data_IF_147171983254
#
_entry.id   IF_147171983254
#
_cell.length_a   1.000
_cell.length_b   1.000
_cell.length_c   1.000
_cell.angle_alpha   90.00
_cell.angle_beta   90.00
_cell.angle_gamma   90.00
#
_symmetry.space_group_name_H-M   'P 1'
#
loop_
_entity.id
_entity.type
_entity.pdbx_description
1 polymer ?
#
# COMPACT_ATOMS: atom_id res chain seq x y z
N UNK A 1 8.43 -3.05 -12.48
CA UNK A 1 7.21 -2.72 -11.37
C UNK A 1 7.38 -1.03 -10.97
N UNK A 2 8.41 -0.59 -10.74
CA UNK A 2 8.60 0.88 -10.30
C UNK A 2 8.49 2.18 -11.71
N UNK A 3 9.31 1.24 -12.66
CA UNK A 3 8.91 1.65 -14.18
C UNK A 3 7.35 1.92 -14.78
N UNK A 4 6.57 1.00 -14.29
CA UNK A 4 4.82 0.63 -14.64
C UNK A 4 4.46 1.61 -13.81
N UNK A 5 4.64 1.89 -12.76
CA UNK A 5 4.42 2.82 -11.30
C UNK A 5 4.57 4.23 -11.81
N UNK A 6 5.49 4.36 -12.44
CA UNK A 6 5.52 6.42 -13.10
C UNK A 6 5.12 6.59 -14.30
N UNK A 7 5.28 5.35 -15.32
CA UNK A 7 4.37 5.86 -16.24
C UNK A 7 3.14 5.69 -16.27
N UNK A 8 2.28 5.16 -15.04
CA UNK A 8 1.34 4.81 -15.21
C UNK A 8 0.30 6.03 -14.36
N UNK A 9 1.33 6.66 -13.37
CA UNK A 9 1.41 8.00 -12.97
C UNK A 9 0.94 9.18 -13.91
N UNK A 10 2.34 9.27 -15.15
CA UNK A 10 2.08 10.08 -16.08
C UNK A 10 0.64 9.74 -16.98
N UNK A 11 0.47 8.27 -17.67
CA UNK A 11 -0.20 8.18 -18.62
C UNK A 11 -1.83 8.80 -17.73
N UNK A 12 -1.63 8.11 -16.34
CA UNK A 12 -3.23 8.27 -15.51
C UNK A 12 -3.71 9.78 -15.91
N UNK A 13 -2.63 10.41 -15.59
CA UNK A 13 -3.09 11.83 -15.63
C UNK A 13 -3.64 12.85 -16.82
N UNK A 14 -3.91 12.06 -17.88
CA UNK A 14 -3.99 12.70 -18.84
C UNK A 14 -5.47 11.98 -19.75
N UNK A 15 -5.67 10.30 -19.66
CA UNK A 15 -6.37 9.59 -20.01
C UNK A 15 -7.34 8.81 -19.04
N UNK A 16 -8.39 8.64 -19.34
CA UNK A 16 -9.20 7.71 -18.57
C UNK A 16 -8.64 6.32 -18.00
N UNK A 17 -8.83 6.05 -16.94
CA UNK A 17 -8.46 4.55 -16.54
C UNK A 17 -8.38 3.63 -17.54
N UNK A 18 -9.51 3.31 -17.81
CA UNK A 18 -9.57 2.18 -18.70
C UNK A 18 -8.73 1.92 -20.05
N UNK A 19 -8.62 3.37 -20.76
CA UNK A 19 -7.31 3.82 -21.31
C UNK A 19 -5.94 3.18 -20.85
N UNK A 20 -5.39 4.30 -20.04
CA UNK A 20 -4.42 4.04 -19.61
C UNK A 20 -4.03 2.85 -18.98
N UNK A 21 -4.27 1.76 -19.01
CA UNK A 21 -4.59 0.23 -18.23
C UNK A 21 -4.53 -0.57 -19.43
N UNK A 22 -5.14 -0.04 -20.75
CA UNK A 22 -4.57 -0.85 -22.20
C UNK A 22 -3.59 -0.43 -22.63
N UNK A 23 -2.98 0.58 -22.61
CA UNK A 23 -1.63 0.94 -23.42
C UNK A 23 -0.60 0.21 -22.24
N UNK A 24 -0.47 0.49 -20.91
CA UNK A 24 -0.15 0.00 -20.17
C UNK A 24 0.15 -1.91 -19.75
N UNK A 25 -0.76 -2.63 -20.62
CA UNK A 25 -0.89 -3.53 -20.63
C UNK A 25 0.22 -4.55 -22.14
N UNK A 26 0.04 -3.30 -23.12
CA UNK A 26 0.41 -3.96 -24.11
C UNK A 26 1.98 -3.37 -23.86
N UNK A 27 1.90 -2.36 -23.41
CA UNK A 27 3.88 -1.87 -22.99
C UNK A 27 4.36 -2.95 -22.25
N UNK A 28 3.55 -2.63 -21.30
CA UNK A 28 4.55 -3.57 -19.65
C UNK A 28 4.22 -5.10 -19.57
N UNK A 29 3.40 -5.84 -19.94
CA UNK A 29 2.79 -6.92 -19.46
C UNK A 29 3.56 -7.78 -20.18
N UNK A 30 4.35 -7.98 -21.19
CA UNK A 30 5.29 -8.89 -21.95
C UNK A 30 6.51 -8.76 -20.96
N UNK A 31 6.49 -7.33 -20.91
CA UNK A 31 7.82 -6.89 -20.17
C UNK A 31 8.52 -7.64 -18.97
N UNK A 32 7.02 -7.56 -17.87
CA UNK A 32 6.65 -8.19 -16.64
C UNK A 32 7.07 -9.45 -16.32
N UNK A 33 6.08 -9.94 -17.78
CA UNK A 33 6.36 -11.88 -18.13
C UNK A 33 8.08 -12.40 -18.25
N UNK A 34 8.35 -11.79 -19.00
CA UNK A 34 9.92 -11.98 -18.95
C UNK A 34 10.54 -11.63 -17.81
N UNK A 35 10.42 -11.16 -17.06
CA UNK A 35 10.28 -10.86 -15.68
C UNK A 35 10.38 -11.50 -14.52
N UNK A 36 9.41 -12.76 -15.30
CA UNK A 36 9.21 -13.77 -14.18
C UNK A 36 7.91 -13.76 -13.64
N UNK A 37 7.39 -12.46 -13.84
CA UNK A 37 5.88 -12.32 -13.13
C UNK A 37 5.15 -13.25 -13.73
N UNK A 38 4.25 -13.56 -13.22
CA UNK A 38 2.69 -14.40 -13.81
C UNK A 38 2.03 -13.23 -14.10
N UNK A 39 1.00 -14.00 -15.42
CA UNK A 39 0.52 -13.25 -16.38
C UNK A 39 -0.78 -12.64 -15.87
N UNK A 40 -1.17 -13.10 -14.62
CA UNK A 40 -2.26 -12.91 -13.30
C UNK A 40 -1.79 -11.58 -12.78
N UNK A 41 -0.46 -11.52 -12.29
CA UNK A 41 -0.01 -10.62 -11.32
C UNK A 41 0.73 -9.44 -12.46
N UNK A 42 1.00 -9.73 -13.60
CA UNK A 42 1.84 -8.89 -14.68
C UNK A 42 0.09 -7.66 -14.79
N UNK A 43 -1.34 -8.45 -15.06
CA UNK A 43 -2.07 -7.57 -15.57
C UNK A 43 -2.65 -6.73 -14.24
N UNK A 44 -2.15 -7.35 -13.24
CA UNK A 44 -2.69 -7.22 -11.69
C UNK A 44 -2.49 -6.20 -11.26
N UNK A 45 -0.78 -6.06 -11.55
CA UNK A 45 0.29 -4.68 -11.12
C UNK A 45 -0.02 -3.33 -12.07
N UNK A 46 -0.58 -3.65 -13.41
CA UNK A 46 -0.72 -2.69 -14.48
C UNK A 46 -2.08 -1.69 -13.88
N UNK A 47 -3.19 -3.20 -13.54
CA UNK A 47 -4.54 -2.25 -13.27
C UNK A 47 -4.53 -1.62 -12.15
N UNK A 48 -4.17 -2.56 -10.99
CA UNK A 48 -3.93 -1.72 -10.00
C UNK A 48 -2.90 0.19 -9.85
N UNK A 49 -1.89 0.09 -10.41
CA UNK A 49 -1.30 1.07 -11.07
C UNK A 49 -2.24 2.33 -11.48
N UNK A 50 -2.96 1.63 -12.42
CA UNK A 50 -3.72 2.46 -13.67
C UNK A 50 -4.55 3.68 -12.77
N UNK A 51 -4.74 3.16 -11.36
CA UNK A 51 -5.74 3.90 -10.14
C UNK A 51 -4.74 5.07 -9.90
N UNK A 52 -3.72 5.32 -9.93
CA UNK A 52 -2.90 6.01 -9.11
C UNK A 52 -3.06 6.99 -9.57
N UNK A 53 -3.15 7.62 -10.55
CA UNK A 53 -3.35 9.12 -10.85
C UNK A 53 -4.90 9.81 -10.05
N UNK A 54 -6.05 8.54 -10.18
CA UNK A 54 -7.18 9.29 -9.44
C UNK A 54 -6.77 9.35 -7.99
N UNK A 55 -5.91 9.49 -7.25
CA UNK A 55 -5.49 9.11 -5.81
C UNK A 55 -4.72 10.75 -5.84
N UNK A 56 -3.57 10.82 -6.63
CA UNK A 56 -2.64 11.81 -6.92
C UNK A 56 -3.16 12.82 -7.12
N UNK A 57 -2.53 14.10 -6.32
CA UNK A 57 -2.83 15.46 -6.81
C UNK A 57 -1.61 15.67 -7.99
N UNK A 58 -2.43 16.88 -9.26
CA UNK A 58 -3.22 17.34 -9.06
C UNK A 58 -4.84 16.71 -9.38
N UNK A 59 -5.15 15.32 -10.01
CA UNK A 59 -5.84 14.72 -10.32
C UNK A 59 -7.04 14.80 -9.46
N UNK A 60 -6.76 13.90 -8.42
CA UNK A 60 -7.29 13.61 -7.16
C UNK A 60 -8.89 13.65 -7.12
N UNK A 61 -9.45 13.23 -7.93
CA UNK A 61 -11.24 14.35 -8.31
C UNK A 61 -12.21 13.72 -7.01
N UNK A 62 -11.76 12.32 -7.09
CA UNK A 62 -13.10 11.99 -5.66
C UNK A 62 -12.64 12.90 -4.68
N UNK A 63 -11.23 13.41 -3.72
CA UNK A 63 -10.69 13.98 -2.87
C UNK A 63 -11.16 15.25 -3.11
N UNK A 64 -11.09 16.05 -4.23
CA UNK A 64 -11.53 17.25 -4.59
C UNK A 64 -13.16 17.82 -4.36
N UNK A 65 -13.66 16.23 -4.65
CA UNK A 65 -15.58 16.55 -4.46
C UNK A 65 -15.91 16.06 -3.48
N UNK A 66 -15.04 15.53 -2.73
CA UNK A 66 -15.30 15.24 -0.94
C UNK A 66 -15.08 16.60 -0.55
N UNK A 67 -13.89 17.42 -0.64
CA UNK A 67 -13.24 18.68 -0.25
C UNK A 67 -14.64 19.47 -0.79
N UNK A 68 -15.25 19.91 -1.32
CA UNK A 68 -16.15 20.76 -1.73
C UNK A 68 -17.86 20.49 -0.82
N UNK A 69 -17.66 19.44 -0.57
CA UNK A 69 -19.19 19.33 0.40
C UNK A 69 -18.40 19.29 1.87
N UNK A 70 -17.17 19.28 2.24
CA UNK A 70 -16.76 19.21 3.49
C UNK A 70 -16.83 21.05 3.58
N UNK A 71 -16.27 21.57 2.68
CA UNK A 71 -16.32 23.36 2.37
C UNK A 71 -14.32 23.53 2.87
N UNK A 72 -14.09 22.35 2.70
CA UNK A 72 -12.24 22.55 2.97
C UNK A 72 -11.09 22.71 1.43
N UNK A 73 -10.07 23.16 1.48
CA UNK A 73 -9.68 23.10 0.55
C UNK A 73 -9.30 22.08 -0.11
N UNK A 74 -9.32 21.99 -1.72
CA UNK A 74 -9.00 20.62 -1.98
C UNK A 74 -7.73 20.50 -2.48
N UNK A 75 -6.83 21.20 -2.55
CA UNK A 75 -5.44 20.91 -2.35
C UNK A 75 -5.34 20.18 -1.26
N UNK A 76 -5.37 20.71 -0.15
CA UNK A 76 -5.32 19.99 1.48
C UNK A 76 -5.50 18.81 1.91
N UNK A 77 -7.37 18.66 0.96
CA UNK A 77 -7.63 17.48 1.44
C UNK A 77 -7.18 16.26 0.76
N UNK A 78 -7.22 16.73 -0.68
CA UNK A 78 -6.28 15.99 -1.85
C UNK A 78 -4.71 15.19 -1.33
N UNK A 79 -3.74 16.06 -0.65
CA UNK A 79 -2.36 15.92 -0.05
C UNK A 79 -2.86 15.12 1.07
N UNK A 80 -3.50 14.95 1.26
CA UNK A 80 -4.08 14.29 3.43
C UNK A 80 -4.82 12.84 2.35
N UNK A 81 -5.60 12.72 1.69
CA UNK A 81 -6.03 11.46 0.87
C UNK A 81 -4.74 10.86 0.41
N UNK A 82 -4.42 11.00 -0.33
CA UNK A 82 -2.66 10.92 -1.35
C UNK A 82 -2.13 10.09 -0.06
N UNK A 83 -1.66 11.07 1.17
CA UNK A 83 -1.06 10.42 1.79
C UNK A 83 -1.40 9.67 2.37
N UNK A 84 -3.21 8.98 2.74
CA UNK A 84 -3.34 7.66 3.39
C UNK A 84 -3.29 6.55 2.15
N UNK A 85 -3.29 7.37 0.85
CA UNK A 85 -3.58 6.26 0.07
C UNK A 85 -2.30 5.52 -0.31
N UNK A 86 -0.64 5.91 0.29
CA UNK A 86 0.30 5.54 -0.08
C UNK A 86 0.13 3.89 0.11
N UNK A 87 -0.04 2.87 1.19
CA UNK A 87 -0.66 1.63 0.63
C UNK A 87 -0.60 1.47 -0.45
N UNK A 88 -1.33 1.89 -1.27
CA UNK A 88 -1.86 1.45 -2.80
C UNK A 88 -0.09 1.03 -3.64
N UNK A 89 0.79 1.71 -3.27
CA UNK A 89 1.99 1.54 -3.85
C UNK A 89 2.82 0.22 -3.60
N UNK A 90 2.40 0.02 -2.60
CA UNK A 90 2.73 -1.92 -1.78
C UNK A 90 2.12 -2.67 -2.21
N UNK A 91 1.05 -3.14 -2.60
CA UNK A 91 0.18 -3.99 -3.47
C UNK A 91 0.53 -4.69 -4.11
N UNK A 92 1.39 -4.16 -4.97
CA UNK A 92 1.57 -4.43 -6.53
C UNK A 92 2.68 -5.33 -6.38
N UNK A 93 3.89 -5.01 -5.19
CA UNK A 93 4.92 -5.81 -4.94
C UNK A 93 4.35 -7.16 -4.26
N UNK A 94 3.44 -7.00 -3.52
CA UNK A 94 2.79 -8.38 -2.90
C UNK A 94 1.82 -8.76 -4.21
N UNK A 95 1.70 -8.54 -4.82
CA UNK A 95 1.30 -9.37 -6.75
C UNK A 95 2.34 -10.19 -6.90
N UNK A 96 3.42 -9.42 -6.88
CA UNK A 96 4.33 -9.85 -7.51
C UNK A 96 4.85 -11.36 -7.08
N UNK A 97 5.22 -10.72 -5.62
CA UNK A 97 6.41 -11.44 -5.00
C UNK A 97 5.31 -12.43 -3.74
N UNK A 98 4.42 -12.57 -3.95
CA UNK A 98 3.50 -13.47 -2.39
C UNK A 98 2.36 -14.33 -3.29
N UNK A 99 2.12 -15.40 -2.57
CA UNK A 99 1.10 -15.65 -3.19
C UNK A 99 -0.38 -15.03 -3.62
N UNK A 100 -0.29 -13.85 -2.67
CA UNK A 100 -1.80 -13.14 -2.38
C UNK A 100 -3.19 -13.20 -4.00
N UNK A 101 -2.37 -13.38 -4.92
CA UNK A 101 -3.44 -13.73 -6.46
C UNK A 101 -3.72 -15.47 -6.37
N UNK A 102 -3.82 -16.18 -5.41
CA UNK A 102 -4.02 -17.41 -5.35
C UNK A 102 -3.26 -18.49 -6.37
N UNK A 103 -2.10 -18.01 -6.63
CA UNK A 103 -1.01 -18.95 -7.24
C UNK A 103 -0.14 -19.32 -6.00
N UNK A 104 -0.86 -20.28 -5.27
CA UNK A 104 -0.27 -20.88 -4.45
C UNK A 104 -1.13 -21.78 -3.36
N UNK A 105 -0.67 -22.28 -2.28
CA UNK A 105 -1.41 -22.86 -1.60
C UNK A 105 -2.49 -21.94 -0.43
N UNK A 106 -4.02 -22.27 -0.69
CA UNK A 106 -4.90 -21.11 0.21
C UNK A 106 -4.17 -21.03 1.34
N UNK A 107 -3.88 -21.86 1.92
CA UNK A 107 -3.27 -21.28 3.54
C UNK A 107 -2.28 -19.98 4.12
N UNK A 108 -1.16 -20.55 2.40
CA UNK A 108 -0.18 -18.96 2.50
C UNK A 108 -0.73 -17.84 1.83
N UNK A 109 -1.74 -18.11 1.19
CA UNK A 109 -3.03 -16.94 0.52
C UNK A 109 -3.49 -15.97 2.03
N UNK A 110 -4.12 -16.92 2.90
CA UNK A 110 -4.48 -16.28 4.15
C UNK A 110 -3.72 -15.88 4.55
N UNK A 111 -2.66 -16.39 4.85
CA UNK A 111 -1.70 -15.98 6.04
C UNK A 111 -0.98 -15.00 5.33
N UNK A 112 -1.01 -15.02 3.82
CA UNK A 112 -0.07 -13.39 3.08
C UNK A 112 -1.27 -12.30 3.52
N UNK A 113 -2.27 -12.84 3.32
CA UNK A 113 -3.46 -11.57 3.38
C UNK A 113 -3.52 -11.46 4.62
N UNK A 114 -3.75 -12.01 6.00
CA UNK A 114 -3.48 -11.45 7.25
C UNK A 114 -2.43 -10.69 7.28
N UNK A 115 -1.41 -11.18 7.22
CA UNK A 115 0.28 -10.27 7.32
C UNK A 115 0.13 -8.53 6.73
N UNK A 116 -0.14 -8.78 5.35
CA UNK A 116 -0.36 -7.60 4.28
C UNK A 116 -1.41 -6.55 5.05
N UNK A 117 -2.57 -7.11 5.69
CA UNK A 117 -4.06 -6.24 6.38
C UNK A 117 -3.06 -5.43 7.23
N UNK A 118 -2.28 -6.54 8.32
CA UNK A 118 -1.28 -5.92 9.79
C UNK A 118 -0.45 -5.13 9.28
N UNK A 119 0.21 -5.57 7.80
CA UNK A 119 1.58 -4.60 7.57
C UNK A 119 0.67 -3.13 6.96
N UNK A 120 -0.02 -3.22 6.00
CA UNK A 120 -0.45 -1.85 6.11
C UNK A 120 -1.65 -0.95 6.87
N UNK A 121 -1.81 -1.64 8.04
CA UNK A 121 -2.04 -0.76 9.27
C UNK A 121 -0.82 -0.32 10.01
N UNK A 122 0.33 -1.04 10.21
CA UNK A 122 1.52 -0.55 10.63
C UNK A 122 1.95 0.48 9.84
N UNK A 123 1.80 0.24 8.53
CA UNK A 123 2.39 1.11 7.61
C UNK A 123 1.41 2.63 7.93
N UNK A 124 0.00 2.48 7.87
CA UNK A 124 -0.50 3.80 8.41
C UNK A 124 -0.18 4.72 9.92
N UNK A 125 -0.17 3.53 10.54
CA UNK A 125 0.74 4.10 12.18
C UNK A 125 1.83 4.68 11.98
N UNK A 126 2.28 4.10 10.97
CA UNK A 126 4.07 4.66 10.93
C UNK A 126 4.08 6.25 10.30
N UNK A 127 2.87 6.17 9.16
CA UNK A 127 2.73 7.41 8.70
C UNK A 127 2.04 8.87 9.23
N UNK A 128 0.89 8.28 10.18
CA UNK A 128 0.03 8.90 10.62
C UNK A 128 1.07 9.54 12.17
N UNK A 129 1.92 8.62 12.69
CA UNK A 129 2.67 9.08 14.38
C UNK A 129 2.08 8.32 15.42
N UNK A 130 0.28 7.38 14.77
CA UNK A 130 -0.26 7.31 16.23
C UNK A 130 -0.82 6.21 16.12
N UNK A 131 -0.93 5.55 17.13
CA UNK A 131 -1.57 4.20 17.23
C UNK A 131 -2.80 3.91 18.23
N UNK A 132 -2.19 4.04 19.71
CA UNK A 132 -3.66 4.33 20.73
C UNK A 132 -2.61 5.05 21.82
N UNK A 133 -1.88 6.25 21.51
CA UNK A 133 -1.24 7.33 21.65
C UNK A 133 -0.59 7.91 20.30
N UNK A 134 0.34 8.58 20.89
CA UNK A 134 0.99 9.78 20.12
C UNK A 134 2.80 8.75 19.75
N UNK A 135 3.28 8.46 18.63
CA UNK A 135 4.68 7.80 18.86
C UNK A 135 5.44 8.41 19.15
N UNK A 136 6.52 7.91 20.12
CA UNK A 136 7.44 8.57 19.47
C UNK A 136 8.61 8.18 18.96
N UNK A 137 9.41 8.88 17.99
CA UNK A 137 10.33 9.01 17.23
C UNK A 137 11.05 7.55 16.97
N UNK A 138 11.63 6.90 18.25
CA UNK A 138 11.64 5.13 18.36
C UNK A 138 10.79 4.54 17.84
N UNK A 139 9.59 4.88 18.46
CA UNK A 139 8.54 4.04 18.43
C UNK A 139 8.04 4.18 16.96
N UNK A 140 8.22 5.50 15.99
CA UNK A 140 7.58 4.95 14.82
C UNK A 140 8.69 4.51 14.11
N UNK A 141 10.05 4.62 14.15
CA UNK A 141 11.17 3.50 13.39
C UNK A 141 10.98 2.32 13.92
N UNK A 142 10.47 2.02 14.71
CA UNK A 142 10.37 0.16 15.56
C UNK A 142 9.15 0.12 14.27
N UNK A 143 7.52 0.62 14.23
CA UNK A 143 6.30 0.36 13.60
C UNK A 143 6.75 0.42 11.88
N UNK A 144 7.83 1.46 11.67
CA UNK A 144 8.30 1.00 10.24
C UNK A 144 8.90 -0.38 10.04
N UNK A 145 10.02 -0.96 10.56
CA UNK A 145 10.86 -1.84 10.16
C UNK A 145 9.55 -2.91 10.54
N UNK A 146 8.76 -2.89 11.28
CA UNK A 146 7.40 -3.87 11.92
C UNK A 146 7.05 -3.93 10.22
N UNK A 147 6.57 -2.94 9.46
CA UNK A 147 5.88 -2.98 8.64
C UNK A 147 6.60 -3.59 7.64
N UNK A 148 7.86 -3.24 7.30
CA UNK A 148 9.04 -4.29 6.36
C UNK A 148 8.58 -5.31 6.35
N UNK A 149 8.81 -5.81 7.94
CA UNK A 149 9.14 -7.28 7.79
C UNK A 149 7.94 -8.35 7.79
N UNK A 150 6.38 -7.85 8.24
CA UNK A 150 5.15 -7.93 7.97
C UNK A 150 5.00 -7.99 6.34
N UNK A 151 5.79 -7.27 5.69
CA UNK A 151 4.91 -7.19 4.05
C UNK A 151 6.48 -7.73 3.39
N UNK A 152 7.36 -8.46 3.92
CA UNK A 152 8.05 -9.85 3.64
C UNK A 152 7.48 -10.48 3.34
N UNK A 153 8.10 -10.88 2.01
CA UNK A 153 7.54 -12.53 1.92
C UNK A 153 7.90 -13.47 2.60
N UNK A 154 8.94 -13.83 3.36
CA UNK A 154 9.76 -14.99 4.14
C UNK A 154 8.62 -14.51 5.64
N UNK A 155 8.54 -16.05 6.15
CA UNK A 155 7.63 -16.07 6.82
C UNK A 155 8.44 -15.79 8.45
N UNK A 156 9.58 -16.07 8.43
CA UNK A 156 10.69 -15.53 9.39
C UNK A 156 10.80 -14.16 9.63
N UNK A 157 10.75 -13.40 8.80
CA UNK A 157 10.49 -11.70 8.47
C UNK A 157 8.91 -11.35 9.07
N UNK A 158 7.80 -11.70 8.76
CA UNK A 158 6.57 -11.84 9.10
C UNK A 158 6.41 -12.19 10.81
N UNK A 159 7.12 -13.22 11.27
CA UNK A 159 6.85 -13.33 12.62
C UNK A 159 7.51 -12.09 13.37
N UNK A 160 8.65 -11.66 12.95
CA UNK A 160 9.67 -10.63 13.78
C UNK A 160 9.00 -9.75 13.83
N UNK A 161 8.12 -9.22 12.61
CA UNK A 161 7.23 -7.94 12.42
C UNK A 161 6.19 -8.08 13.10
N UNK A 162 5.09 -9.33 13.00
CA UNK A 162 4.42 -9.52 14.29
C UNK A 162 4.68 -9.41 15.62
N UNK A 163 5.88 -9.71 16.06
CA UNK A 163 6.36 -9.67 17.30
C UNK A 163 6.57 -8.05 18.03
N UNK A 164 7.48 -7.65 16.95
CA UNK A 164 7.59 -6.05 17.21
C UNK A 164 6.23 -5.19 17.14
N UNK A 165 5.41 -5.25 16.37
CA UNK A 165 3.99 -4.81 16.25
C UNK A 165 3.00 -5.17 17.86
N UNK A 166 3.22 -6.20 17.88
CA UNK A 166 2.40 -7.03 18.86
C UNK A 166 2.65 -6.04 20.45
N UNK A 167 4.44 -6.42 20.75
CA UNK A 167 4.98 -5.89 22.16
C UNK A 167 4.93 -4.26 22.07
N UNK A 168 4.66 -3.78 21.01
CA UNK A 168 4.66 -2.39 20.80
C UNK A 168 3.29 -1.92 20.79
N UNK A 169 2.29 -2.37 20.89
CA UNK A 169 0.59 -2.41 21.23
C UNK A 169 0.39 -2.79 22.36
N UNK A 170 0.65 -3.97 23.25
CA UNK A 170 0.87 -4.06 24.35
C UNK A 170 1.58 -3.29 25.68
N UNK A 171 2.64 -2.88 25.06
CA UNK A 171 3.34 -1.92 25.65
C UNK A 171 2.47 -0.49 25.15
N UNK A 172 1.54 0.38 24.72
CA UNK A 172 1.16 1.12 24.58
C UNK A 172 -0.20 0.96 25.70
N UNK A 173 -0.50 -0.37 25.43
CA UNK A 173 -2.22 -0.44 26.25
C UNK A 173 -1.61 -0.95 27.91
N UNK A 174 -0.54 -1.35 28.64
CA UNK A 174 -0.17 -1.24 29.55
C UNK A 174 -0.07 0.03 30.10
N UNK A 175 0.63 1.03 29.64
CA UNK A 175 0.99 2.61 29.75
C UNK A 175 -0.36 3.58 29.38
N UNK A 176 -1.49 3.30 29.01
CA UNK A 176 -2.59 3.76 28.90
C UNK A 176 -3.47 3.30 30.25
N UNK A 177 -3.17 2.29 30.31
CA UNK A 177 -3.83 2.19 32.01
C UNK A 177 -3.18 2.41 32.81
N UNK A 178 -1.92 2.90 33.17
CA UNK A 178 -1.39 3.60 33.91
C UNK A 178 -1.99 5.02 34.69
N UNK A 179 -2.15 5.39 33.51
CA UNK A 179 -2.33 6.51 33.45
C UNK A 179 -4.17 6.95 33.54
#
# INVERSE_FOLDING_TARGET
IILVMLASLVLGMGLPVTASYIFLAILAAPALKQLGVSLLAAHMIIFWYSQDANVTPPVCLAAYSAAGIAGSRPMETGLAAWKLAKGLYIIPFLFAYTPLLFEGPVSEVLITAASATLGLLAFTVTTEGFFLRRLFPWERILVGVATLGLLWPDMRWRLLGLLIFGSLYLYQKVEKRRK
#
